data_IF_454133308692
#
_entry.id   IF_454133308692
#
_cell.length_a   1.000
_cell.length_b   1.000
_cell.length_c   1.000
_cell.angle_alpha   90.00
_cell.angle_beta   90.00
_cell.angle_gamma   90.00
#
_symmetry.space_group_name_H-M   'P 1'
#
loop_
_entity.id
_entity.type
_entity.pdbx_description
1 polymer ?
#
# COMPACT_ATOMS: atom_id res chain seq x y z
N UNK A 1 -5.04 8.71 7.15
CA UNK A 1 -5.99 8.60 7.69
C UNK A 1 -6.43 8.77 9.27
N UNK A 2 -7.09 9.50 9.63
CA UNK A 2 -7.27 9.84 11.46
C UNK A 2 -8.44 9.36 11.29
N UNK A 3 -8.61 8.78 13.00
CA UNK A 3 -9.76 8.04 13.35
C UNK A 3 -9.86 8.27 14.57
N UNK A 4 -11.11 8.22 15.54
CA UNK A 4 -11.49 9.05 17.15
C UNK A 4 -12.76 8.33 17.36
N UNK A 5 -13.20 7.97 18.35
CA UNK A 5 -14.72 7.74 18.80
C UNK A 5 -15.07 8.61 20.12
N UNK A 6 -16.01 9.32 20.01
CA UNK A 6 -16.45 10.24 21.31
C UNK A 6 -17.48 9.25 21.31
N UNK A 7 -17.14 8.26 22.93
CA UNK A 7 -18.67 7.75 23.20
C UNK A 7 -19.58 8.63 23.91
N UNK A 8 -20.97 8.34 23.73
CA UNK A 8 -22.49 8.66 24.26
C UNK A 8 -23.31 8.00 25.13
N UNK A 9 -23.80 8.72 25.93
CA UNK A 9 -24.36 8.06 26.83
C UNK A 9 -25.32 6.94 26.45
N UNK A 10 -26.56 6.45 27.20
CA UNK A 10 -27.86 5.73 26.24
C UNK A 10 -28.91 6.89 26.50
N UNK A 11 -29.49 7.10 25.32
CA UNK A 11 -30.45 7.82 24.84
C UNK A 11 -29.95 9.14 24.72
N UNK A 12 -28.64 9.49 24.59
CA UNK A 12 -28.29 11.04 24.73
C UNK A 12 -27.25 11.44 23.61
N UNK A 13 -27.38 12.53 22.95
CA UNK A 13 -26.46 13.32 22.31
C UNK A 13 -25.12 13.87 22.51
N UNK A 14 -24.86 13.84 23.75
CA UNK A 14 -24.00 14.94 24.60
C UNK A 14 -22.76 14.26 25.09
N UNK A 15 -21.92 15.12 24.10
CA UNK A 15 -20.23 15.31 24.49
C UNK A 15 -20.12 15.42 25.80
N UNK A 16 -19.35 14.66 26.41
CA UNK A 16 -18.73 14.57 27.14
C UNK A 16 -17.54 15.12 27.66
N UNK A 17 -17.12 16.44 28.30
CA UNK A 17 -15.48 16.28 28.41
C UNK A 17 -14.68 15.88 28.47
N UNK A 18 -14.87 14.77 29.65
CA UNK A 18 -13.83 14.10 29.54
C UNK A 18 -13.69 12.72 27.74
N UNK A 19 -14.75 12.40 27.22
CA UNK A 19 -14.44 11.79 26.07
C UNK A 19 -13.78 12.30 25.14
N UNK A 20 -13.36 14.25 25.02
CA UNK A 20 -12.50 14.59 24.27
C UNK A 20 -11.16 14.89 24.75
N UNK A 21 -10.68 14.41 25.80
CA UNK A 21 -9.75 14.30 26.61
C UNK A 21 -9.09 13.30 26.71
N UNK A 22 -9.77 11.96 25.66
CA UNK A 22 -8.68 10.46 25.09
C UNK A 22 -7.77 10.86 24.81
N UNK A 23 -6.87 9.50 24.59
CA UNK A 23 -6.15 9.95 24.11
C UNK A 23 -6.25 9.64 22.45
N UNK A 24 -6.98 9.07 22.05
CA UNK A 24 -7.26 8.68 20.55
C UNK A 24 -8.32 10.02 19.84
N UNK A 25 -8.87 10.88 21.01
CA UNK A 25 -8.98 12.08 20.08
C UNK A 25 -8.46 13.05 20.44
N UNK A 26 -7.29 13.50 20.97
CA UNK A 26 -6.14 14.27 21.31
C UNK A 26 -5.07 13.79 19.95
N UNK A 27 -4.89 12.65 19.32
CA UNK A 27 -3.94 12.19 18.11
C UNK A 27 -4.86 12.45 17.22
N UNK A 28 -6.54 12.50 17.05
CA UNK A 28 -7.10 12.81 16.07
C UNK A 28 -6.64 14.65 15.54
N UNK A 29 -7.49 14.72 16.35
CA UNK A 29 -6.69 16.67 16.92
C UNK A 29 -5.29 17.10 16.30
N UNK A 30 -4.62 16.38 16.73
CA UNK A 30 -3.06 16.34 16.46
C UNK A 30 -2.26 16.17 14.83
N UNK A 31 -3.45 14.79 14.28
CA UNK A 31 -3.41 14.66 13.05
C UNK A 31 -4.07 15.54 11.98
N UNK A 32 -5.08 16.17 12.41
CA UNK A 32 -5.95 17.49 11.60
C UNK A 32 -5.07 18.53 11.50
N UNK A 33 -4.45 18.98 12.71
CA UNK A 33 -3.40 20.15 12.97
C UNK A 33 -2.06 19.78 12.28
N UNK A 34 -1.71 18.59 12.38
CA UNK A 34 -0.75 18.71 11.74
C UNK A 34 0.07 18.42 10.00
N UNK A 35 -1.53 17.74 9.50
CA UNK A 35 -1.65 17.87 8.06
C UNK A 35 -2.12 19.08 7.90
N UNK A 36 -3.14 20.20 8.35
CA UNK A 36 -3.51 21.24 7.88
C UNK A 36 -2.40 22.21 7.59
N UNK A 37 -1.53 21.91 8.98
CA UNK A 37 -0.04 22.98 8.39
C UNK A 37 0.61 22.51 7.47
N UNK A 38 0.89 21.65 6.75
CA UNK A 38 1.70 21.08 5.87
C UNK A 38 1.74 21.52 4.26
N UNK A 39 3.23 22.48 4.05
CA UNK A 39 2.51 22.73 2.55
C UNK A 39 2.29 21.79 1.01
N UNK A 40 2.48 20.55 1.36
CA UNK A 40 2.33 20.09 0.78
C UNK A 40 1.58 18.58 0.72
N UNK A 41 0.52 18.56 1.61
CA UNK A 41 -0.70 18.15 1.88
C UNK A 41 -1.82 18.75 1.73
N UNK A 42 -3.37 17.54 1.44
CA UNK A 42 -4.06 18.41 1.15
C UNK A 42 -5.26 17.52 2.30
N UNK A 43 -5.77 18.32 3.42
CA UNK A 43 -6.63 17.51 4.01
C UNK A 43 -8.07 17.48 3.23
N UNK A 44 -8.76 16.22 3.67
CA UNK A 44 -9.84 16.11 3.25
C UNK A 44 -11.01 16.34 4.51
N UNK A 45 -12.16 16.37 3.83
CA UNK A 45 -13.31 16.77 5.06
C UNK A 45 -12.89 15.67 6.52
N UNK A 46 -13.42 16.88 7.41
CA UNK A 46 -13.64 15.93 8.21
C UNK A 46 -15.01 15.52 9.04
N UNK A 47 -15.05 14.02 8.59
CA UNK A 47 -16.87 13.61 8.95
C UNK A 47 -16.95 13.33 10.53
N UNK A 48 -18.09 13.19 10.92
CA UNK A 48 -18.82 13.70 12.19
C UNK A 48 -20.10 12.73 11.86
N UNK A 49 -19.22 11.15 12.01
CA UNK A 49 -20.51 10.20 12.13
C UNK A 49 -21.44 9.20 13.13
N UNK A 50 -22.47 9.58 13.55
CA UNK A 50 -23.24 9.30 14.47
C UNK A 50 -23.60 8.29 14.44
N UNK A 51 -23.91 7.19 15.39
CA UNK A 51 -23.98 6.16 15.50
C UNK A 51 -25.40 6.08 16.66
N UNK A 52 -26.35 4.92 16.56
CA UNK A 52 -26.96 4.22 17.61
C UNK A 52 -26.46 3.03 17.73
N UNK A 53 -26.71 2.21 19.36
CA UNK A 53 -26.63 0.99 19.54
C UNK A 53 -28.15 0.75 19.32
N UNK A 54 -27.88 -0.93 18.58
CA UNK A 54 -29.38 -1.76 17.94
C UNK A 54 -29.97 -1.84 18.87
N UNK A 55 -30.49 -0.99 19.69
CA UNK A 55 -31.32 -1.04 21.45
C UNK A 55 -32.60 -0.30 21.52
N UNK A 56 -33.57 -0.66 21.09
CA UNK A 56 -34.33 0.41 21.05
C UNK A 56 -35.46 0.81 19.36
N UNK A 57 -36.16 1.54 19.48
CA UNK A 57 -36.67 1.56 18.36
C UNK A 57 -36.13 1.84 17.18
N UNK A 58 -35.96 1.27 16.17
CA UNK A 58 -35.43 1.81 14.91
C UNK A 58 -35.52 4.00 14.39
N UNK A 59 -36.93 3.92 14.36
CA UNK A 59 -36.93 5.30 14.03
C UNK A 59 -36.48 6.37 15.19
N UNK A 60 -36.43 6.11 16.79
CA UNK A 60 -35.75 6.78 17.22
C UNK A 60 -33.99 6.73 17.08
N UNK A 61 -33.50 5.56 17.00
CA UNK A 61 -32.27 5.20 16.68
C UNK A 61 -31.70 6.16 15.51
N UNK A 62 -32.45 6.44 14.51
CA UNK A 62 -31.92 7.30 13.26
C UNK A 62 -32.09 8.58 13.41
N UNK A 63 -33.17 8.78 14.39
CA UNK A 63 -32.77 10.75 14.72
C UNK A 63 -31.77 10.74 16.24
N UNK A 64 -31.66 9.98 16.78
CA UNK A 64 -30.32 9.67 17.93
C UNK A 64 -28.90 9.87 17.36
N UNK A 65 -28.82 8.83 16.29
CA UNK A 65 -27.59 9.07 14.87
C UNK A 65 -27.58 10.31 14.78
N UNK A 66 -28.27 10.88 14.17
CA UNK A 66 -28.21 12.71 13.66
C UNK A 66 -27.62 13.78 14.35
N UNK A 67 -28.41 13.69 16.18
CA UNK A 67 -28.15 14.01 17.31
C UNK A 67 -26.59 14.03 17.30
N UNK A 68 -26.26 12.86 17.68
CA UNK A 68 -24.68 12.37 17.81
C UNK A 68 -23.62 12.93 16.63
N UNK A 69 -24.13 12.66 15.65
CA UNK A 69 -23.22 13.20 14.56
C UNK A 69 -23.01 14.81 14.65
N UNK A 70 -24.14 15.58 15.08
CA UNK A 70 -24.31 16.91 14.75
C UNK A 70 -23.25 17.51 16.15
N UNK A 71 -23.49 16.86 17.20
CA UNK A 71 -23.05 17.57 18.45
C UNK A 71 -21.47 17.16 18.45
N UNK A 72 -20.94 15.72 18.11
CA UNK A 72 -19.90 15.39 17.47
C UNK A 72 -19.22 16.71 17.01
N UNK A 73 -19.37 16.87 15.30
CA UNK A 73 -19.04 18.39 14.73
C UNK A 73 -18.92 19.34 16.12
N UNK A 74 -19.95 19.19 16.65
CA UNK A 74 -19.58 20.34 16.82
C UNK A 74 -18.80 20.69 17.64
N UNK A 75 -18.59 19.99 18.68
CA UNK A 75 -17.35 19.40 19.91
C UNK A 75 -15.97 19.30 18.90
N UNK A 76 -15.80 19.01 18.03
CA UNK A 76 -14.20 18.68 17.25
C UNK A 76 -14.27 20.14 16.63
N UNK A 77 -15.29 20.39 16.18
CA UNK A 77 -15.03 21.89 15.52
C UNK A 77 -14.50 23.08 16.02
N UNK A 78 -15.01 22.94 17.63
CA UNK A 78 -14.36 24.04 18.50
C UNK A 78 -13.29 23.72 19.35
N UNK A 79 -12.80 22.81 19.45
CA UNK A 79 -11.57 21.87 19.66
C UNK A 79 -10.53 22.14 18.57
N UNK A 80 -10.83 22.43 17.33
CA UNK A 80 -10.17 22.82 16.03
C UNK A 80 -9.93 23.97 15.25
N UNK A 81 -10.90 24.89 16.51
CA UNK A 81 -10.88 26.19 16.01
C UNK A 81 -9.74 27.03 15.43
N UNK A 82 -9.83 27.99 14.27
CA UNK A 82 -8.70 28.41 13.61
C UNK A 82 -7.99 27.47 12.57
N UNK A 83 -8.17 26.09 12.93
CA UNK A 83 -7.82 25.08 11.09
C UNK A 83 -8.74 25.42 9.96
N UNK A 84 -8.30 25.72 9.38
CA UNK A 84 -9.03 25.81 7.52
C UNK A 84 -9.24 24.54 7.23
N UNK A 85 -10.26 23.64 7.69
CA UNK A 85 -10.80 22.71 6.77
C UNK A 85 -12.68 22.18 7.27
N UNK A 86 -12.90 21.37 5.87
CA UNK A 86 -14.18 21.18 5.79
C UNK A 86 -14.61 20.24 6.75
N UNK A 87 -16.12 20.21 7.53
CA UNK A 87 -16.65 19.28 7.85
C UNK A 87 -17.90 18.84 7.63
N UNK A 88 -18.45 17.85 8.13
CA UNK A 88 -19.33 17.03 7.21
C UNK A 88 -20.15 16.36 8.76
N UNK A 89 -21.91 16.33 8.75
CA UNK A 89 -22.39 15.37 9.75
C UNK A 89 -23.13 14.43 9.06
N UNK A 90 -22.79 12.97 9.31
CA UNK A 90 -23.63 12.15 9.02
C UNK A 90 -24.20 10.85 9.78
N UNK A 91 -25.68 10.74 9.70
CA UNK A 91 -26.21 9.89 10.69
C UNK A 91 -26.28 8.09 9.87
N UNK A 92 -25.93 7.75 10.64
CA UNK A 92 -25.99 5.91 10.44
C UNK A 92 -26.90 5.32 11.34
N UNK A 93 -27.60 5.70 11.83
CA UNK A 93 -28.75 5.12 12.67
C UNK A 93 -27.64 3.90 13.57
N UNK A 94 -28.94 2.45 13.59
CA UNK A 94 -28.12 1.36 14.51
C UNK A 94 -26.59 1.15 13.87
N UNK A 95 -25.52 0.97 14.72
CA UNK A 95 -24.81 0.34 14.40
C UNK A 95 -24.31 -1.03 14.37
N UNK A 96 -25.22 -1.92 13.37
CA UNK A 96 -25.22 -3.79 13.36
C UNK A 96 -23.66 -4.15 12.62
N UNK A 97 -23.07 -3.51 11.66
CA UNK A 97 -21.67 -3.57 11.39
C UNK A 97 -20.67 -3.70 12.92
N UNK A 98 -20.82 -2.50 13.33
CA UNK A 98 -19.74 -2.44 14.07
C UNK A 98 -20.32 -3.30 15.88
N UNK A 99 -21.86 -3.59 15.64
CA UNK A 99 -22.22 -5.08 16.79
C UNK A 99 -21.65 -6.08 15.85
N UNK A 100 -21.22 -6.72 14.69
CA UNK A 100 -21.04 -7.68 14.67
C UNK A 100 -19.79 -7.75 14.64
N UNK A 101 -18.77 -6.88 14.44
CA UNK A 101 -17.37 -6.72 14.53
C UNK A 101 -16.90 -7.19 16.11
N UNK A 102 -17.90 -6.53 17.00
CA UNK A 102 -17.30 -6.07 18.59
C UNK A 102 -17.97 -7.83 19.14
N UNK A 103 -18.92 -8.03 18.61
CA UNK A 103 -19.34 -9.87 19.05
C UNK A 103 -18.18 -10.45 18.71
N UNK A 104 -17.51 -10.48 17.14
CA UNK A 104 -16.70 -11.97 16.91
C UNK A 104 -15.52 -11.45 17.30
N UNK A 105 -15.42 -10.33 17.92
CA UNK A 105 -14.00 -10.20 18.53
C UNK A 105 -14.13 -10.16 20.01
N UNK A 106 -15.57 -10.55 20.45
CA UNK A 106 -15.61 -10.75 22.40
C UNK A 106 -15.19 -11.80 22.53
N UNK A 107 -15.17 -12.09 24.29
CA UNK A 107 -15.40 -13.16 24.70
C UNK A 107 -16.67 -13.84 25.06
N UNK A 108 -17.54 -13.33 24.60
CA UNK A 108 -19.51 -13.80 24.83
C UNK A 108 -19.36 -14.73 24.71
N UNK A 109 -19.89 -15.99 25.30
CA UNK A 109 -20.41 -17.15 25.29
C UNK A 109 -21.82 -16.86 24.32
N UNK A 110 -21.77 -18.19 23.68
CA UNK A 110 -22.43 -18.24 22.32
C UNK A 110 -22.43 -17.17 21.19
N UNK A 111 -21.53 -16.20 21.20
CA UNK A 111 -21.25 -15.73 19.71
C UNK A 111 -21.56 -15.98 18.90
N UNK A 112 -21.36 -16.86 18.30
CA UNK A 112 -21.45 -17.56 17.04
C UNK A 112 -23.06 -17.61 16.74
N UNK A 113 -24.11 -17.97 18.01
CA UNK A 113 -25.42 -18.01 17.60
C UNK A 113 -25.92 -16.35 17.42
N UNK A 114 -25.42 -15.36 18.15
CA UNK A 114 -25.72 -13.76 17.78
C UNK A 114 -25.43 -13.63 16.21
N UNK A 115 -23.83 -14.40 16.26
CA UNK A 115 -23.42 -13.85 14.86
C UNK A 115 -24.55 -14.49 13.36
N UNK A 116 -24.78 -15.83 13.66
CA UNK A 116 -26.04 -16.22 13.05
C UNK A 116 -27.58 -15.75 12.98
N UNK A 117 -27.62 -14.90 13.85
CA UNK A 117 -28.97 -14.31 14.18
C UNK A 117 -29.31 -13.04 13.28
N UNK A 118 -27.76 -12.34 12.93
CA UNK A 118 -27.27 -11.35 12.31
C UNK A 118 -27.32 -11.61 10.70
N UNK A 119 -27.18 -12.89 10.07
CA UNK A 119 -26.73 -13.70 8.92
C UNK A 119 -28.46 -13.97 8.50
N UNK A 120 -29.84 -14.54 9.59
CA UNK A 120 -30.93 -14.82 9.18
C UNK A 120 -31.68 -13.73 8.89
N UNK A 121 -31.96 -12.64 9.64
CA UNK A 121 -32.70 -11.60 9.42
C UNK A 121 -32.05 -10.23 9.05
N UNK A 122 -32.80 -9.91 7.84
CA UNK A 122 -32.33 -8.40 7.86
C UNK A 122 -32.98 -6.96 8.25
N UNK A 123 -34.36 -7.77 9.19
CA UNK A 123 -35.22 -6.45 9.43
C UNK A 123 -34.34 -6.39 11.13
N UNK A 124 -34.18 -4.95 11.27
CA UNK A 124 -33.67 -4.38 12.80
C UNK A 124 -34.14 -5.43 13.95
N UNK A 125 -35.87 -4.82 13.81
CA UNK A 125 -36.75 -5.19 14.92
C UNK A 125 -36.70 -6.53 14.90
N UNK A 126 -36.45 -7.58 14.24
CA UNK A 126 -36.44 -9.08 14.51
C UNK A 126 -34.75 -9.50 14.96
N UNK A 127 -34.09 -8.71 14.53
CA UNK A 127 -32.64 -8.90 14.98
C UNK A 127 -32.89 -8.96 16.43
N UNK A 128 -32.71 -7.38 16.89
CA UNK A 128 -32.84 -6.76 18.27
C UNK A 128 -33.78 -7.56 18.82
N UNK A 129 -35.41 -8.55 18.64
CA UNK A 129 -35.82 -9.83 19.26
C UNK A 129 -35.24 -10.80 19.09
N UNK A 130 -34.82 -11.33 18.50
CA UNK A 130 -33.97 -12.59 18.54
C UNK A 130 -33.09 -12.36 19.42
N UNK A 131 -31.94 -11.79 19.26
CA UNK A 131 -30.88 -11.18 20.50
C UNK A 131 -31.61 -11.29 21.81
N UNK A 132 -32.68 -10.42 21.72
CA UNK A 132 -33.09 -10.21 23.15
C UNK A 132 -33.65 -11.65 23.76
N UNK A 133 -34.23 -12.51 22.97
CA UNK A 133 -34.85 -14.26 23.30
C UNK A 133 -33.54 -14.58 23.71
N UNK A 134 -32.03 -14.59 24.19
CA UNK A 134 -31.01 -14.75 24.61
C UNK A 134 -30.72 -14.19 25.93
N UNK A 135 -31.68 -14.48 26.96
CA UNK A 135 -31.21 -13.65 28.07
C UNK A 135 -30.85 -13.25 29.01
N UNK A 136 -29.30 -14.64 28.71
CA UNK A 136 -28.13 -14.43 29.44
C UNK A 136 -27.01 -13.96 28.47
N UNK A 137 -26.81 -13.74 27.26
CA UNK A 137 -26.08 -13.32 26.48
C UNK A 137 -26.77 -11.60 26.46
N UNK A 138 -27.63 -11.51 26.67
CA UNK A 138 -28.11 -10.09 26.02
C UNK A 138 -28.00 -8.85 27.31
N UNK A 139 -27.87 -9.59 28.50
CA UNK A 139 -27.10 -8.59 29.65
C UNK A 139 -25.32 -8.71 29.47
N UNK A 140 -24.49 -9.96 28.83
CA UNK A 140 -23.35 -8.98 28.42
C UNK A 140 -23.45 -8.74 27.51
N UNK A 141 -23.87 -8.57 26.37
CA UNK A 141 -23.97 -7.43 25.22
C UNK A 141 -24.31 -6.18 25.66
N UNK A 142 -25.34 -5.75 26.79
CA UNK A 142 -25.48 -4.16 27.09
C UNK A 142 -24.66 -3.91 28.08
N UNK A 143 -23.29 -4.75 28.69
CA UNK A 143 -22.56 -4.13 29.38
C UNK A 143 -21.22 -3.92 28.74
N UNK A 144 -21.23 -4.95 27.10
CA UNK A 144 -19.67 -5.23 26.95
C UNK A 144 -19.95 -4.40 25.76
N UNK A 145 -20.53 -4.50 24.55
CA UNK A 145 -21.38 -4.09 23.32
C UNK A 145 -21.80 -3.02 22.89
N UNK A 146 -23.44 -2.91 23.31
CA UNK A 146 -23.87 -2.10 22.87
C UNK A 146 -23.28 -0.47 23.86
N UNK A 147 -22.58 -0.44 24.78
CA UNK A 147 -21.98 1.46 25.32
C UNK A 147 -20.99 1.43 23.95
N UNK A 148 -20.17 0.59 22.99
CA UNK A 148 -19.23 0.90 22.47
C UNK A 148 -19.96 1.50 20.99
N UNK A 149 -21.49 1.09 21.09
CA UNK A 149 -21.74 1.75 19.72
C UNK A 149 -22.97 2.75 19.80
N UNK A 150 -22.48 3.41 21.25
CA UNK A 150 -23.20 4.94 21.58
C UNK A 150 -22.39 6.04 21.51
N UNK A 151 -21.72 6.14 19.97
CA UNK A 151 -20.86 7.04 19.36
C UNK A 151 -20.61 7.74 18.46
N UNK A 152 -20.26 8.91 18.08
CA UNK A 152 -19.58 9.44 16.99
C UNK A 152 -18.44 9.06 16.70
N UNK A 153 -18.39 8.55 15.39
CA UNK A 153 -16.62 8.04 14.81
C UNK A 153 -16.33 9.95 13.98
N UNK A 154 -15.15 10.33 14.57
CA UNK A 154 -14.67 11.21 13.95
C UNK A 154 -13.40 10.33 12.70
N UNK A 155 -13.48 10.82 11.68
CA UNK A 155 -12.88 10.55 10.33
C UNK A 155 -12.76 11.39 9.31
N UNK A 156 -10.72 11.56 9.08
CA UNK A 156 -10.45 12.50 8.60
C UNK A 156 -9.81 11.73 7.54
N UNK A 157 -9.32 12.19 6.57
CA UNK A 157 -8.17 12.05 5.35
C UNK A 157 -7.44 13.32 5.12
N UNK A 158 -6.08 12.88 4.82
CA UNK A 158 -5.13 13.54 4.72
C UNK A 158 -4.07 13.34 3.55
N UNK A 159 -4.22 13.84 1.99
CA UNK A 159 -3.87 13.50 0.70
C UNK A 159 -2.32 14.08 0.49
N UNK A 160 -0.85 12.92 0.66
CA UNK A 160 -0.01 14.18 -0.17
C UNK A 160 0.02 14.18 -1.05
N UNK A 161 0.47 15.89 -1.56
CA UNK A 161 0.19 16.80 -3.18
C UNK A 161 1.72 16.39 -2.96
N UNK A 162 1.98 15.03 -4.10
CA UNK A 162 3.64 14.51 -4.63
C UNK A 162 3.81 15.61 -6.15
N UNK A 163 5.29 16.01 -6.08
CA UNK A 163 5.50 16.41 -7.04
C UNK A 163 4.75 16.03 -8.63
N UNK A 164 4.54 16.61 -9.87
CA UNK A 164 4.32 16.13 -11.22
C UNK A 164 5.34 15.46 -11.75
N UNK A 165 4.95 14.77 -12.85
CA UNK A 165 6.64 14.48 -13.40
C UNK A 165 7.65 15.23 -13.83
N UNK A 166 7.38 16.13 -14.29
CA UNK A 166 8.07 16.86 -15.01
C UNK A 166 8.58 17.71 -13.42
N UNK A 167 8.07 18.18 -12.65
CA UNK A 167 8.83 18.55 -11.59
C UNK A 167 10.05 17.78 -10.67
N UNK A 168 9.27 16.16 -10.88
CA UNK A 168 10.01 15.28 -10.57
C UNK A 168 12.01 15.58 -11.16
N UNK A 169 11.48 15.27 -12.70
CA UNK A 169 12.41 15.24 -13.66
C UNK A 169 13.19 16.49 -13.52
N UNK A 170 12.74 17.62 -13.23
CA UNK A 170 13.23 18.83 -13.14
C UNK A 170 14.42 18.56 -12.05
N UNK A 171 13.62 18.20 -10.77
CA UNK A 171 14.46 18.37 -9.77
C UNK A 171 15.60 17.17 -9.03
N UNK A 172 15.72 15.97 -10.05
CA UNK A 172 16.63 15.43 -10.00
C UNK A 172 17.40 16.08 -10.99
N UNK A 173 17.60 16.74 -11.88
CA UNK A 173 18.38 17.45 -13.17
C UNK A 173 18.78 18.23 -12.10
N UNK A 174 18.43 19.26 -11.49
CA UNK A 174 18.66 20.05 -10.45
C UNK A 174 19.67 19.76 -9.20
N UNK A 175 19.38 18.54 -8.96
CA UNK A 175 20.13 17.22 -8.04
C UNK A 175 19.67 18.48 -6.30
N UNK A 176 18.41 18.05 -6.59
CA UNK A 176 17.13 18.74 -5.23
C UNK A 176 17.94 17.81 -4.63
N UNK A 177 18.36 18.20 -3.17
CA UNK A 177 18.45 16.76 -1.98
C UNK A 177 17.10 16.75 -1.12
N UNK A 178 16.11 17.34 -1.54
CA UNK A 178 14.86 17.07 -0.75
C UNK A 178 14.10 16.15 -1.16
N UNK A 179 14.49 15.66 -2.37
CA UNK A 179 13.63 14.62 -2.91
C UNK A 179 13.99 13.00 -2.36
N UNK A 180 12.76 12.26 -2.39
CA UNK A 180 12.60 11.04 -1.72
C UNK A 180 13.34 9.65 -2.17
N UNK A 181 13.36 8.73 -1.60
CA UNK A 181 13.92 8.14 -2.58
C UNK A 181 13.05 7.21 -3.74
N UNK A 182 11.78 7.39 -3.64
CA UNK A 182 10.44 6.97 -4.28
C UNK A 182 10.43 7.44 -5.41
N UNK A 183 10.68 9.05 -5.29
CA UNK A 183 10.55 10.08 -6.51
C UNK A 183 11.43 9.94 -7.22
N UNK A 184 12.96 9.80 -6.51
CA UNK A 184 14.22 9.81 -7.79
C UNK A 184 13.74 8.47 -8.42
N UNK A 185 13.71 7.12 -7.91
CA UNK A 185 13.63 6.03 -8.57
C UNK A 185 12.23 6.22 -9.61
N UNK A 186 11.21 6.33 -9.77
CA UNK A 186 10.40 6.72 -10.45
C UNK A 186 10.61 7.80 -11.22
N UNK A 187 11.37 8.95 -11.44
CA UNK A 187 11.45 9.81 -12.13
C UNK A 187 12.16 9.34 -12.82
N UNK A 188 13.86 8.41 -12.48
CA UNK A 188 14.56 8.54 -13.40
C UNK A 188 13.97 7.49 -14.03
N UNK A 189 12.97 6.47 -14.17
CA UNK A 189 12.00 6.35 -15.19
C UNK A 189 11.50 6.56 -16.65
N UNK A 190 11.29 8.14 -15.96
CA UNK A 190 10.87 8.90 -16.99
C UNK A 190 11.87 9.75 -17.68
N UNK A 191 13.22 9.74 -17.55
CA UNK A 191 14.50 9.99 -18.43
C UNK A 191 14.62 9.19 -19.36
N UNK A 192 14.57 9.65 -20.69
CA UNK A 192 14.83 9.01 -21.60
C UNK A 192 16.58 9.03 -21.95
N UNK A 193 17.23 10.10 -22.01
CA UNK A 193 18.47 10.52 -21.86
C UNK A 193 19.55 9.03 -20.65
N UNK A 194 20.15 8.20 -21.74
CA UNK A 194 21.08 6.84 -20.86
C UNK A 194 21.83 7.90 -19.56
N UNK A 195 22.46 8.69 -20.06
CA UNK A 195 23.42 9.45 -18.95
C UNK A 195 22.62 10.27 -17.92
N UNK A 196 21.61 10.48 -17.95
CA UNK A 196 20.82 11.23 -17.28
C UNK A 196 19.69 10.26 -16.20
N UNK A 197 19.65 9.36 -16.92
CA UNK A 197 18.94 8.22 -16.44
C UNK A 197 20.04 7.42 -15.07
N UNK A 198 21.39 7.37 -15.40
CA UNK A 198 22.47 6.80 -15.02
C UNK A 198 22.76 7.62 -13.82
N UNK A 199 22.59 9.09 -14.02
CA UNK A 199 22.88 10.06 -12.62
C UNK A 199 22.03 10.15 -12.26
N UNK A 200 20.86 9.84 -12.21
CA UNK A 200 19.42 10.13 -11.41
C UNK A 200 19.57 8.44 -10.28
N UNK A 201 19.49 7.25 -10.93
CA UNK A 201 19.90 6.46 -10.28
C UNK A 201 21.64 6.52 -9.46
N UNK A 202 22.15 6.83 -9.70
CA UNK A 202 23.65 6.81 -8.93
C UNK A 202 23.40 7.94 -7.65
N UNK A 203 22.46 9.35 -8.03
CA UNK A 203 21.73 10.29 -6.87
C UNK A 203 21.19 9.15 -5.94
N UNK A 204 20.14 8.20 -6.47
CA UNK A 204 19.33 7.97 -5.56
C UNK A 204 19.98 6.79 -4.36
N UNK A 205 21.41 6.08 -5.26
CA UNK A 205 22.04 4.98 -4.68
C UNK A 205 23.11 5.88 -3.54
N UNK A 206 23.71 6.85 -3.71
CA UNK A 206 24.55 7.26 -2.96
C UNK A 206 23.58 7.84 -1.51
N UNK A 207 22.68 8.79 -1.90
CA UNK A 207 22.21 9.67 -1.15
C UNK A 207 21.32 8.34 0.02
N UNK A 208 21.06 7.51 -0.56
CA UNK A 208 19.98 6.36 0.38
C UNK A 208 20.73 5.12 0.75
N UNK A 209 21.56 4.52 -0.16
CA UNK A 209 22.62 3.57 0.13
C UNK A 209 21.57 2.51 -0.20
N UNK A 210 20.62 2.84 -0.63
CA UNK A 210 19.43 1.01 -1.02
C UNK A 210 19.68 -0.21 -2.14
N UNK A 211 18.84 -0.88 -1.83
CA UNK A 211 19.21 -1.99 -2.55
C UNK A 211 18.88 -1.67 -4.06
N UNK A 212 17.55 -1.75 -3.97
CA UNK A 212 16.49 -1.07 -5.75
C UNK A 212 17.40 -0.32 -6.66
N UNK A 213 17.98 1.19 -5.72
CA UNK A 213 18.92 1.92 -6.57
C UNK A 213 19.99 1.60 -7.07
N UNK A 214 21.11 0.79 -6.60
CA UNK A 214 21.56 0.01 -6.74
C UNK A 214 21.71 -0.58 -7.97
N UNK A 215 20.65 -1.51 -7.68
CA UNK A 215 20.62 -2.48 -8.72
C UNK A 215 20.03 -1.60 -9.98
N UNK A 216 19.19 -0.94 -9.90
CA UNK A 216 19.02 0.44 -11.22
C UNK A 216 19.57 0.78 -11.96
N UNK A 217 20.93 0.94 -11.06
CA UNK A 217 22.17 1.64 -11.46
C UNK A 217 22.95 0.60 -12.19
N UNK A 218 22.95 -0.66 -11.86
CA UNK A 218 23.52 -1.38 -12.39
C UNK A 218 22.78 -1.87 -13.98
N UNK A 219 21.37 -2.28 -14.11
CA UNK A 219 21.06 -2.03 -15.10
C UNK A 219 21.05 -1.00 -15.80
N UNK A 220 21.03 0.01 -15.35
CA UNK A 220 21.25 1.35 -16.64
C UNK A 220 22.93 1.69 -16.82
N UNK A 221 23.62 1.01 -16.21
CA UNK A 221 25.23 1.04 -16.80
C UNK A 221 25.38 -0.24 -18.09
N UNK A 222 24.25 -1.57 -17.31
CA UNK A 222 24.81 -2.62 -18.44
C UNK A 222 23.74 -2.14 -19.59
N UNK A 223 22.72 -1.32 -19.55
CA UNK A 223 22.44 -1.00 -21.17
C UNK A 223 22.89 0.35 -21.54
N UNK A 224 23.49 0.64 -20.79
CA UNK A 224 24.86 2.09 -22.01
C UNK A 224 26.06 1.35 -22.13
N UNK A 225 26.28 -0.12 -21.83
CA UNK A 225 27.85 -1.04 -22.16
C UNK A 225 28.77 -0.58 -21.18
N UNK A 226 28.56 -0.06 -20.19
CA UNK A 226 29.54 0.03 -18.82
C UNK A 226 29.34 -1.53 -17.81
N UNK A 227 29.79 -2.37 -18.24
CA UNK A 227 29.55 -3.31 -17.72
C UNK A 227 30.66 -3.40 -16.20
N UNK A 228 31.61 -2.52 -16.23
CA UNK A 228 32.52 -2.66 -15.15
C UNK A 228 31.55 -1.55 -14.14
N UNK A 229 31.10 -0.44 -14.23
CA UNK A 229 30.50 0.33 -13.77
C UNK A 229 29.69 -0.67 -12.80
N UNK A 230 28.41 -1.16 -13.89
CA UNK A 230 27.22 -2.13 -13.52
C UNK A 230 27.87 -3.20 -12.38
N UNK A 231 29.16 -3.86 -12.85
CA UNK A 231 29.59 -4.91 -11.62
C UNK A 231 29.55 -4.39 -10.04
N UNK A 232 30.37 -2.55 -10.19
CA UNK A 232 30.05 -2.77 -8.83
C UNK A 232 29.06 -2.14 -8.46
N UNK A 233 28.62 -1.77 -9.15
CA UNK A 233 26.69 -1.16 -8.84
C UNK A 233 25.93 -2.69 -8.34
N UNK A 234 26.11 -3.58 -9.00
CA UNK A 234 25.20 -5.22 -8.62
C UNK A 234 26.16 -5.39 -6.97
N UNK A 235 27.12 -5.33 -7.12
CA UNK A 235 27.96 -5.91 -6.18
C UNK A 235 27.57 -5.05 -4.57
N UNK A 236 27.29 -3.57 -4.39
CA UNK A 236 27.11 -3.04 -3.99
C UNK A 236 25.31 -3.40 -3.55
N UNK A 237 24.66 -3.96 -4.10
CA UNK A 237 23.83 -4.08 -4.06
C UNK A 237 22.98 -5.28 -3.42
N UNK A 238 24.03 -6.41 -3.92
CA UNK A 238 24.34 -7.28 -3.47
C UNK A 238 24.78 -7.54 -1.77
N UNK A 239 25.45 -6.98 -1.36
CA UNK A 239 25.81 -6.83 -0.10
C UNK A 239 24.50 -5.89 1.08
N UNK A 240 24.07 -5.14 0.41
CA UNK A 240 22.77 -5.13 1.27
C UNK A 240 21.30 -5.87 1.43
N UNK A 241 21.12 -6.59 -0.02
CA UNK A 241 20.55 -7.43 0.66
C UNK A 241 20.39 -8.14 -1.04
N UNK A 242 20.91 -9.47 -0.78
CA UNK A 242 20.86 -10.66 -2.13
C UNK A 242 19.74 -11.25 -2.97
N UNK A 243 18.71 -10.69 -2.72
CA UNK A 243 17.68 -10.84 -2.84
C UNK A 243 17.12 -11.68 -4.28
N UNK A 244 16.28 -12.17 -4.92
CA UNK A 244 16.21 -12.94 -6.12
C UNK A 244 16.59 -12.08 -7.39
N UNK A 245 16.44 -11.11 -7.34
CA UNK A 245 16.04 -10.06 -8.48
C UNK A 245 17.54 -9.65 -8.78
N UNK A 246 18.25 -9.06 -7.40
CA UNK A 246 19.72 -8.81 -7.54
C UNK A 246 20.85 -10.14 -8.09
N UNK A 247 20.13 -11.25 -7.21
CA UNK A 247 20.78 -12.82 -7.62
C UNK A 247 21.07 -12.75 -9.47
N UNK A 248 19.74 -12.57 -9.73
CA UNK A 248 19.64 -12.49 -11.68
C UNK A 248 20.19 -11.67 -12.04
N UNK A 249 20.70 -10.53 -12.17
CA UNK A 249 21.48 -9.63 -12.25
C UNK A 249 22.72 -9.57 -12.47
N UNK A 250 23.23 -9.76 -11.01
CA UNK A 250 24.67 -10.18 -10.58
C UNK A 250 24.88 -11.50 -11.91
N UNK A 251 24.45 -12.52 -11.86
CA UNK A 251 24.19 -13.29 -13.57
C UNK A 251 24.75 -13.06 -14.85
N UNK A 252 23.13 -11.78 -14.81
CA UNK A 252 23.37 -11.12 -16.37
C UNK A 252 24.66 -10.25 -16.47
N UNK A 253 25.61 -9.14 -15.37
CA UNK A 253 26.35 -8.83 -15.49
C UNK A 253 27.80 -10.19 -15.58
N UNK A 254 27.60 -10.91 -14.86
CA UNK A 254 29.06 -12.70 -15.19
C UNK A 254 28.87 -12.80 -16.75
N UNK A 255 27.08 -12.79 -17.14
CA UNK A 255 27.68 -12.99 -18.77
C UNK A 255 28.18 -12.28 -19.38
N UNK A 256 28.04 -11.10 -19.37
CA UNK A 256 28.61 -9.79 -20.04
C UNK A 256 29.87 -9.77 -19.85
N UNK A 257 30.31 -10.37 -18.49
CA UNK A 257 32.05 -10.36 -18.81
C UNK A 257 32.38 -11.63 -19.20
N UNK A 258 31.63 -12.56 -19.95
CA UNK A 258 32.23 -13.72 -19.88
C UNK A 258 32.53 -14.92 -18.81
N UNK A 259 31.97 -14.61 -17.68
CA UNK A 259 32.34 -15.41 -16.38
C UNK A 259 31.33 -16.48 -15.99
N UNK A 260 30.71 -17.30 -17.24
CA UNK A 260 29.59 -18.29 -17.30
C UNK A 260 29.96 -19.43 -15.88
N UNK A 261 30.56 -19.28 -15.52
CA UNK A 261 30.81 -19.79 -14.26
C UNK A 261 30.01 -19.94 -13.12
N UNK A 262 30.71 -17.92 -12.43
CA UNK A 262 29.59 -17.31 -11.90
C UNK A 262 28.18 -16.89 -12.47
N UNK A 263 28.05 -17.04 -13.62
CA UNK A 263 26.84 -16.88 -13.75
C UNK A 263 25.79 -18.25 -13.90
N UNK A 264 26.61 -18.94 -13.97
CA UNK A 264 25.67 -20.21 -13.65
C UNK A 264 25.52 -20.57 -12.16
N UNK A 265 26.60 -20.39 -11.11
CA UNK A 265 26.46 -20.52 -9.80
C UNK A 265 25.00 -19.63 -9.00
N UNK A 266 25.27 -18.12 -9.98
CA UNK A 266 24.01 -17.44 -9.54
C UNK A 266 22.12 -17.65 -9.71
N UNK A 267 22.54 -18.10 -11.41
CA UNK A 267 21.32 -18.98 -11.44
C UNK A 267 20.65 -20.45 -10.92
N UNK A 268 21.81 -21.26 -10.15
CA UNK A 268 21.53 -22.54 -9.85
C UNK A 268 20.18 -22.50 -9.25
N UNK A 269 19.98 -21.51 -8.07
CA UNK A 269 18.38 -21.57 -7.20
C UNK A 269 17.36 -20.50 -7.61
N UNK A 270 17.45 -20.37 -9.04
CA UNK A 270 16.32 -18.93 -9.73
C UNK A 270 15.60 -19.66 -10.91
N UNK A 271 14.55 -19.51 -10.71
CA UNK A 271 13.28 -20.66 -11.69
C UNK A 271 12.55 -19.14 -12.10
N UNK A 272 12.99 -17.74 -12.27
CA UNK A 272 11.69 -16.99 -12.98
C UNK A 272 12.21 -16.96 -14.11
N UNK A 273 11.25 -16.23 -15.20
CA UNK A 273 11.27 -16.36 -16.53
C UNK A 273 12.44 -15.76 -17.05
N UNK A 274 12.83 -14.89 -16.45
CA UNK A 274 14.39 -13.61 -16.86
C UNK A 274 15.59 -14.43 -16.31
N UNK A 275 15.67 -15.43 -14.99
CA UNK A 275 16.89 -16.40 -14.73
C UNK A 275 16.57 -17.60 -15.70
N UNK A 276 15.40 -18.14 -16.31
CA UNK A 276 15.38 -19.16 -17.26
C UNK A 276 16.25 -18.80 -18.60
N UNK A 277 15.92 -17.04 -19.19
CA UNK A 277 16.03 -16.62 -20.22
C UNK A 277 18.12 -16.34 -20.36
N UNK A 278 18.78 -15.84 -18.82
CA UNK A 278 19.85 -16.03 -19.20
C UNK A 278 20.84 -17.32 -18.72
N UNK A 279 19.93 -18.50 -18.33
CA UNK A 279 20.60 -19.44 -17.98
C UNK A 279 20.51 -19.92 -19.66
N UNK A 280 19.15 -19.78 -21.00
CA UNK A 280 19.50 -19.98 -22.20
C UNK A 280 20.69 -18.89 -22.93
N UNK A 281 20.96 -17.66 -21.98
CA UNK A 281 22.07 -16.86 -22.59
C UNK A 281 23.56 -17.67 -22.17
N UNK A 282 23.44 -18.03 -21.24
CA UNK A 282 24.89 -19.19 -20.71
C UNK A 282 24.85 -20.28 -21.78
N UNK A 283 23.87 -21.23 -21.56
CA UNK A 283 24.01 -22.01 -22.66
C UNK A 283 24.59 -21.90 -24.26
N UNK A 284 23.99 -20.47 -24.64
CA UNK A 284 24.33 -19.78 -26.05
C UNK A 284 25.57 -19.60 -26.24
N UNK A 285 26.22 -18.68 -25.34
CA UNK A 285 27.72 -18.75 -25.54
C UNK A 285 28.47 -19.94 -24.73
N UNK A 286 28.10 -20.85 -24.26
CA UNK A 286 28.78 -22.39 -24.26
C UNK A 286 28.51 -23.50 -25.40
N UNK A 287 27.78 -22.80 -26.24
CA UNK A 287 27.37 -23.90 -27.72
C UNK A 287 26.53 -24.60 -27.37
N UNK A 288 25.48 -24.97 -26.53
CA UNK A 288 24.38 -25.78 -26.02
C UNK A 288 23.39 -25.16 -26.29
N UNK A 289 23.02 -25.27 -28.10
CA UNK A 289 22.06 -24.46 -29.10
C UNK A 289 20.86 -24.66 -28.25
N UNK A 290 20.43 -26.42 -28.33
CA UNK A 290 19.18 -26.93 -27.53
C UNK A 290 18.39 -25.99 -26.56
N UNK A 291 19.54 -26.13 -25.68
CA UNK A 291 19.17 -25.44 -24.26
C UNK A 291 18.97 -23.97 -24.45
N UNK A 292 19.85 -23.08 -25.72
CA UNK A 292 20.02 -22.02 -25.91
C UNK A 292 18.31 -21.52 -26.73
N UNK A 293 17.66 -22.73 -27.71
CA UNK A 293 16.57 -22.36 -28.50
C UNK A 293 15.16 -22.58 -27.38
N UNK A 294 15.21 -23.62 -26.31
CA UNK A 294 14.15 -23.88 -25.45
C UNK A 294 14.18 -22.50 -24.80
N UNK A 295 15.23 -22.07 -24.08
CA UNK A 295 14.79 -21.03 -23.06
C UNK A 295 14.97 -19.04 -23.87
N UNK A 296 15.72 -19.38 -24.75
CA UNK A 296 15.53 -17.73 -25.37
C UNK A 296 14.39 -17.19 -26.15
N UNK A 297 13.94 -16.38 -25.93
CA UNK A 297 12.79 -15.46 -26.51
C UNK A 297 13.07 -14.42 -27.86
N UNK A 298 12.44 -14.11 -28.44
CA UNK A 298 12.96 -13.03 -29.96
C UNK A 298 14.25 -12.81 -30.54
N UNK A 299 14.85 -11.47 -30.13
CA UNK A 299 16.05 -11.89 -31.05
C UNK A 299 17.25 -12.43 -30.25
N UNK A 300 16.99 -12.92 -28.97
CA UNK A 300 18.13 -13.92 -28.86
C UNK A 300 18.24 -15.03 -29.25
N UNK A 301 16.65 -15.68 -29.24
CA UNK A 301 16.14 -16.99 -30.23
C UNK A 301 16.75 -16.84 -31.35
N UNK A 302 16.53 -15.64 -32.22
CA UNK A 302 16.75 -15.90 -33.67
C UNK A 302 18.26 -16.34 -33.89
N UNK A 303 19.08 -15.14 -32.94
CA UNK A 303 21.04 -15.62 -33.16
C UNK A 303 20.65 -16.91 -32.97
N UNK A 304 20.13 -17.68 -31.97
CA UNK A 304 20.73 -19.00 -31.84
C UNK A 304 19.60 -19.73 -33.48
N UNK A 305 19.15 -19.65 -33.77
CA UNK A 305 18.18 -20.09 -34.55
C UNK A 305 19.02 -19.64 -36.60
N UNK A 306 19.74 -18.86 -36.15
CA UNK A 306 20.65 -18.78 -37.66
C UNK A 306 21.53 -19.28 -36.91
N UNK A 307 22.36 -19.51 -36.29
CA UNK A 307 22.95 -20.39 -36.05
C UNK A 307 23.03 -21.92 -35.96
N UNK A 308 21.52 -22.26 -36.11
CA UNK A 308 21.30 -23.47 -36.68
C UNK A 308 21.07 -23.85 -37.81
N UNK A 309 20.97 -22.50 -38.31
CA UNK A 309 20.94 -22.81 -39.78
C UNK A 309 19.23 -22.79 -40.31
N UNK A 310 18.31 -22.26 -39.30
CA UNK A 310 16.80 -22.58 -38.84
C UNK A 310 16.44 -20.89 -39.56
N UNK A 311 16.86 -20.42 -40.60
CA UNK A 311 16.07 -18.85 -41.27
C UNK A 311 14.90 -18.50 -41.23
N UNK A 312 13.77 -19.66 -41.50
CA UNK A 312 12.52 -19.02 -41.21
C UNK A 312 12.14 -19.19 -40.09
N UNK A 313 12.92 -20.11 -38.67
CA UNK A 313 12.51 -19.49 -37.47
C UNK A 313 13.04 -18.66 -37.19
N UNK A 314 13.89 -18.11 -37.03
CA UNK A 314 14.93 -16.82 -37.09
C UNK A 314 14.06 -15.31 -37.25
N UNK A 315 13.18 -15.90 -38.68
CA UNK A 315 12.25 -14.41 -38.78
C UNK A 315 11.23 -14.41 -38.37
N UNK A 316 10.76 -15.72 -37.94
CA UNK A 316 9.46 -15.69 -37.08
C UNK A 316 9.29 -15.09 -35.40
N UNK A 317 11.13 -15.37 -35.30
CA UNK A 317 11.17 -14.52 -33.79
C UNK A 317 11.66 -13.67 -33.70
N UNK A 318 12.20 -12.87 -34.57
CA UNK A 318 12.64 -11.40 -35.02
C UNK A 318 10.68 -10.72 -35.27
N UNK A 319 10.04 -11.26 -36.01
CA UNK A 319 8.44 -10.73 -36.30
C UNK A 319 7.88 -10.56 -35.13
N UNK A 320 8.07 -11.22 -33.99
CA UNK A 320 7.44 -11.39 -32.58
C UNK A 320 8.06 -10.48 -31.13
N UNK A 321 9.27 -9.76 -31.76
CA UNK A 321 10.31 -8.57 -31.53
C UNK A 321 8.98 -6.82 -31.48
N UNK A 322 8.43 -6.80 -30.81
CA UNK A 322 8.25 -5.07 -30.83
C UNK A 322 9.46 -4.17 -30.75
#
# INVERSE_FOLDING_TARGET
NGEADIHKQINSPVVRKNQLSLEQVKLFEAFVRENSAAEDVTMGTVYAKGYASPDGPENFNQKLSAERSKSGEKAIKENLKGIDVQYDAAAYGEDWEGFRELVAASDIADKDLILQVLSMYDSSARREQEIKNLSAVYNELKTKILPELRRTQLVASADVVGLSDEEIVAAIQSKDGSLRLDEILYGATLINDPAKKIAAYRMAAEKYNDVAAYNNLAVALMMNGDVAGAKQAIDKAARINGNPTVTNNLAAVAIAQGDLESAKKYLSALNSKEAQMNKGLVALQEGDYVVATRDLEGYNLAVVEVLNGNYANAKQALGNCK
#
